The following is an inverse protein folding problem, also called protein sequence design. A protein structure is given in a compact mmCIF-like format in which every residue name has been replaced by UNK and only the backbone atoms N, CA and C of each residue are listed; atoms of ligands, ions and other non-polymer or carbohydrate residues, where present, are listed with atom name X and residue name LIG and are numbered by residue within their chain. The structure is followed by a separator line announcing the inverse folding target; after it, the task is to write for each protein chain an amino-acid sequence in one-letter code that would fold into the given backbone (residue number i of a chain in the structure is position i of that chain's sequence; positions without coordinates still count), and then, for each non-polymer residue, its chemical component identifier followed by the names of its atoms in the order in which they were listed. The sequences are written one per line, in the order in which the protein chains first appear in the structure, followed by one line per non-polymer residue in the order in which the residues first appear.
data_IF_509101240315
#
_entry.id   IF_509101240315
#
_cell.length_a   1.000
_cell.length_b   1.000
_cell.length_c   1.000
_cell.angle_alpha   90.00
_cell.angle_beta   90.00
_cell.angle_gamma   90.00
#
_symmetry.space_group_name_H-M   'P 1'
#
loop_
_entity.id
_entity.type
_entity.pdbx_description
1 polymer ?
#
# COMPACT_ATOMS: atom_id res chain seq x y z
N UNK A 1 2.06 33.23 21.34
CA UNK A 1 0.78 32.60 21.84
C UNK A 1 -0.13 32.72 20.87
N UNK A 2 -0.98 31.76 20.17
CA UNK A 2 -1.89 31.77 19.88
C UNK A 2 -3.06 32.50 20.37
N UNK A 3 -3.99 32.97 20.24
CA UNK A 3 -5.58 33.30 21.01
C UNK A 3 -6.90 33.59 20.38
N UNK A 4 -6.26 32.82 19.22
CA UNK A 4 -7.77 32.94 18.35
C UNK A 4 -8.36 30.78 18.01
N UNK A 5 -9.62 30.43 18.25
CA UNK A 5 -9.60 29.29 18.37
C UNK A 5 -8.87 28.47 16.97
N UNK A 6 -8.69 27.06 17.49
CA UNK A 6 -8.15 26.42 15.87
C UNK A 6 -8.81 25.05 15.88
N UNK A 7 -9.23 24.79 14.66
CA UNK A 7 -10.44 23.85 14.31
C UNK A 7 -9.76 23.43 13.16
N UNK A 8 -9.60 21.65 13.44
CA UNK A 8 -9.25 20.72 12.57
C UNK A 8 -10.36 20.75 11.74
N UNK A 9 -10.59 20.74 10.36
CA UNK A 9 -11.07 20.69 9.13
C UNK A 9 -10.36 19.40 8.18
N UNK A 10 -11.22 18.11 8.16
CA UNK A 10 -10.61 16.87 7.62
C UNK A 10 -11.05 17.01 6.28
N UNK A 11 -9.64 16.67 6.02
CA UNK A 11 -10.28 16.41 4.03
C UNK A 11 -11.10 15.50 4.05
N UNK A 12 -11.92 15.56 2.92
CA UNK A 12 -12.68 15.14 2.28
C UNK A 12 -12.73 14.28 1.01
N UNK A 13 -13.15 12.86 0.44
CA UNK A 13 -13.23 11.91 -0.35
C UNK A 13 -14.26 12.31 -1.51
N UNK A 14 -14.21 12.73 -2.60
CA UNK A 14 -15.72 12.24 -3.49
C UNK A 14 -16.05 11.01 -3.48
N UNK A 15 -17.13 10.86 -2.91
CA UNK A 15 -17.71 9.54 -2.72
C UNK A 15 -18.29 8.79 -4.51
N UNK A 16 -18.32 9.73 -5.02
CA UNK A 16 -19.08 8.63 -6.43
C UNK A 16 -17.83 8.01 -7.47
N UNK A 17 -16.34 8.94 -6.71
CA UNK A 17 -15.00 8.43 -7.54
C UNK A 17 -14.71 7.22 -7.33
N UNK A 18 -14.96 7.12 -5.58
CA UNK A 18 -14.05 5.73 -5.56
C UNK A 18 -15.50 4.36 -4.88
N UNK A 19 -16.57 4.60 -6.03
CA UNK A 19 -17.62 3.63 -5.48
C UNK A 19 -17.00 2.53 -6.73
N UNK A 20 -17.69 1.15 -6.58
CA UNK A 20 -17.25 0.13 -7.13
C UNK A 20 -17.51 0.10 -8.64
N UNK A 21 -16.10 0.33 -9.27
CA UNK A 21 -16.66 0.57 -10.64
C UNK A 21 -17.60 -0.46 -11.26
N UNK A 22 -18.12 0.04 -12.55
CA UNK A 22 -18.95 -0.85 -13.03
C UNK A 22 -18.70 -1.66 -13.66
N UNK A 23 -16.97 -1.88 -14.06
CA UNK A 23 -16.60 -3.31 -14.49
C UNK A 23 -15.05 -2.83 -14.15
N UNK A 24 -14.55 -4.12 -13.00
CA UNK A 24 -13.60 -4.37 -12.80
C UNK A 24 -12.19 -4.38 -14.25
N UNK A 25 -11.23 -3.65 -14.19
CA UNK A 25 -10.39 -3.72 -15.33
C UNK A 25 -9.34 -4.87 -14.99
N UNK A 26 -9.26 -5.69 -15.89
CA UNK A 26 -8.24 -7.15 -15.62
C UNK A 26 -6.60 -6.18 -15.71
N UNK A 27 -6.41 -5.22 -15.38
CA UNK A 27 -5.07 -5.05 -14.96
C UNK A 27 -3.90 -5.94 -14.34
N UNK A 28 -4.52 -6.69 -13.25
CA UNK A 28 -3.50 -7.63 -12.79
C UNK A 28 -3.79 -9.04 -12.86
N UNK A 29 -3.78 -9.12 -14.23
CA UNK A 29 -4.13 -10.49 -14.99
C UNK A 29 -2.79 -11.67 -14.51
N UNK A 30 -1.72 -10.61 -14.66
CA UNK A 30 -0.08 -11.61 -14.63
C UNK A 30 -0.09 -11.37 -13.16
N UNK A 31 -0.81 -11.20 -11.91
CA UNK A 31 -0.81 -11.52 -10.61
C UNK A 31 -0.83 -12.96 -10.45
N UNK A 32 -0.47 -13.77 -10.08
CA UNK A 32 -0.80 -15.22 -9.95
C UNK A 32 -1.40 -15.38 -8.53
N UNK A 33 -1.37 -15.02 -7.76
CA UNK A 33 -1.62 -14.97 -6.51
C UNK A 33 -3.51 -14.57 -6.03
N UNK A 34 -4.04 -14.99 -5.43
CA UNK A 34 -5.65 -14.43 -5.17
C UNK A 34 -5.85 -13.81 -4.17
N UNK A 35 -4.74 -14.02 -3.04
CA UNK A 35 -4.90 -12.67 -1.91
C UNK A 35 -3.99 -12.14 -2.21
N UNK A 36 -3.68 -10.67 -2.12
CA UNK A 36 -2.83 -10.01 -2.03
C UNK A 36 -2.58 -8.60 -1.11
N UNK A 37 -2.17 -8.63 -0.32
CA UNK A 37 -1.84 -7.31 0.13
C UNK A 37 -1.44 -6.19 -0.40
N UNK A 38 -1.90 -4.84 -0.51
CA UNK A 38 -1.44 -3.68 -1.29
C UNK A 38 -0.67 -2.63 -0.17
N UNK A 39 0.14 -1.83 -0.92
CA UNK A 39 0.83 -1.04 -0.43
C UNK A 39 0.73 0.21 -1.32
N UNK A 40 0.56 1.43 -0.91
CA UNK A 40 0.33 2.64 -1.99
C UNK A 40 1.03 3.71 -1.61
N UNK A 41 1.70 4.41 -2.22
CA UNK A 41 3.11 5.39 -1.76
C UNK A 41 4.24 5.18 -2.48
N UNK A 42 4.81 6.57 -2.44
CA UNK A 42 6.04 6.95 -3.17
C UNK A 42 7.44 6.36 -1.91
N UNK A 43 8.37 5.77 -2.93
CA UNK A 43 9.31 5.31 -2.31
C UNK A 43 10.63 5.70 -2.37
N UNK A 44 10.48 7.28 -1.66
CA UNK A 44 11.79 8.32 -2.19
C UNK A 44 12.95 8.31 -2.29
N UNK A 45 13.36 8.29 -1.31
CA UNK A 45 14.85 7.81 -0.64
C UNK A 45 15.24 6.70 0.73
N UNK A 46 16.40 6.85 0.98
CA UNK A 46 17.10 6.15 2.50
C UNK A 46 16.95 4.53 2.03
N UNK A 47 17.74 3.75 2.70
CA UNK A 47 18.06 2.82 2.81
C UNK A 47 16.77 1.83 3.45
N UNK A 48 16.55 0.76 3.81
CA UNK A 48 15.60 -0.06 4.50
C UNK A 48 15.24 0.60 5.92
N UNK A 49 14.31 0.64 6.20
CA UNK A 49 13.88 1.46 7.55
C UNK A 49 13.96 2.78 7.15
N UNK A 50 14.51 3.73 6.61
CA UNK A 50 15.25 5.50 6.57
C UNK A 50 13.51 5.82 5.63
N UNK A 51 13.01 5.55 4.68
CA UNK A 51 12.04 6.02 4.38
C UNK A 51 10.56 6.20 4.95
N UNK A 52 10.11 7.19 4.79
CA UNK A 52 8.45 7.76 5.78
C UNK A 52 7.87 6.25 5.44
N UNK A 53 7.66 6.25 4.31
CA UNK A 53 6.56 5.09 4.17
C UNK A 53 6.81 3.61 4.63
N UNK A 54 7.92 3.62 4.74
CA UNK A 54 8.86 2.20 5.68
C UNK A 54 8.85 1.05 4.39
N UNK A 55 8.94 1.34 3.08
CA UNK A 55 8.52 0.22 2.43
C UNK A 55 9.01 -0.90 1.97
N UNK A 56 10.32 -0.72 2.35
CA UNK A 56 11.61 -1.43 2.31
C UNK A 56 11.42 -2.33 4.10
N UNK A 57 10.81 -1.90 4.99
CA UNK A 57 10.57 -3.05 6.34
C UNK A 57 9.46 -3.35 5.80
N UNK A 58 8.43 -2.75 5.23
CA UNK A 58 7.12 -3.84 5.02
C UNK A 58 7.32 -4.93 4.18
N UNK A 59 8.55 -4.81 2.93
CA UNK A 59 8.57 -6.10 2.20
C UNK A 59 9.21 -7.21 3.04
N UNK A 60 10.45 -6.40 4.05
CA UNK A 60 11.29 -7.37 4.78
C UNK A 60 10.32 -8.30 5.46
N UNK A 61 9.95 -7.54 6.29
CA UNK A 61 8.47 -8.18 7.24
C UNK A 61 7.42 -9.33 6.75
N UNK A 62 7.19 -8.58 5.54
CA UNK A 62 5.86 -9.43 4.60
C UNK A 62 6.76 -10.95 4.38
N UNK A 63 8.11 -10.82 3.72
CA UNK A 63 8.65 -11.74 3.27
C UNK A 63 9.22 -12.64 4.65
N UNK A 64 9.51 -12.15 6.21
CA UNK A 64 9.45 -12.90 6.74
C UNK A 64 7.98 -13.42 7.55
N UNK A 65 7.04 -12.96 7.72
CA UNK A 65 5.99 -13.40 8.29
C UNK A 65 5.46 -14.87 7.41
N UNK A 66 6.01 -14.51 5.95
CA UNK A 66 5.10 -15.66 4.98
C UNK A 66 6.14 -16.87 4.20
N UNK A 67 7.69 -16.49 4.55
CA UNK A 67 8.05 -17.57 3.85
C UNK A 67 7.94 -19.53 4.51
N UNK A 68 7.78 -19.26 5.47
CA UNK A 68 7.20 -20.71 5.84
C UNK A 68 5.99 -21.34 5.51
N UNK A 69 5.30 -20.54 5.39
CA UNK A 69 3.61 -20.77 4.65
C UNK A 69 4.06 -21.69 3.14
N UNK A 70 3.26 -22.74 3.08
CA UNK A 70 3.57 -23.56 1.98
C UNK A 70 2.97 -22.58 0.58
N UNK A 71 3.74 -22.74 -0.34
CA UNK A 71 4.31 -21.66 -1.91
C UNK A 71 2.46 -21.23 -2.55
N UNK A 72 1.61 -22.46 -2.29
CA UNK A 72 0.46 -22.19 -3.12
C UNK A 72 -0.25 -21.16 -2.19
N UNK A 73 -0.39 -21.17 -0.81
CA UNK A 73 -1.14 -20.74 -0.11
C UNK A 73 -0.64 -19.45 0.71
N UNK A 74 1.17 -18.80 -0.02
CA UNK A 74 1.64 -17.76 0.14
C UNK A 74 0.51 -16.46 -0.02
N UNK A 75 0.53 -15.48 0.13
CA UNK A 75 -0.06 -14.04 -0.32
C UNK A 75 0.93 -13.68 -1.37
N UNK A 76 0.34 -12.62 -1.63
CA UNK A 76 1.44 -11.69 -2.71
C UNK A 76 0.96 -10.30 -2.15
N UNK A 77 2.49 -9.44 -2.46
CA UNK A 77 2.11 -8.15 -2.49
C UNK A 77 2.37 -7.32 -3.04
N UNK A 78 1.27 -6.54 -3.62
CA UNK A 78 1.15 -5.64 -4.69
C UNK A 78 1.91 -4.06 -3.66
N UNK A 79 2.80 -3.55 -4.95
CA UNK A 79 3.39 -2.19 -4.37
C UNK A 79 3.23 -1.36 -5.35
N UNK A 80 1.77 -0.87 -5.60
CA UNK A 80 2.04 0.62 -6.34
C UNK A 80 2.54 1.31 -5.27
N UNK A 81 3.99 1.64 -6.15
CA UNK A 81 5.15 2.60 -5.55
C UNK A 81 5.87 3.44 -6.76
N UNK A 82 6.03 4.23 -6.69
CA UNK A 82 6.96 5.18 -7.51
C UNK A 82 8.51 5.99 -6.49
N UNK A 83 9.55 6.08 -7.30
CA UNK A 83 10.21 7.34 -6.77
C UNK A 83 9.86 8.91 -7.47
N UNK A 84 10.38 10.10 -7.22
CA UNK A 84 9.36 11.48 -7.61
C UNK A 84 9.06 11.28 -8.78
N UNK A 85 9.54 10.26 -10.04
CA UNK A 85 9.41 10.19 -11.21
C UNK A 85 9.13 8.84 -11.91
N UNK A 86 8.63 8.43 -13.06
CA UNK A 86 8.15 7.17 -13.16
C UNK A 86 8.77 6.96 -14.79
N UNK A 87 10.32 7.18 -14.37
CA UNK A 87 11.12 6.89 -15.34
C UNK A 87 11.60 5.44 -15.32
N UNK A 88 12.05 5.43 -16.86
CA UNK A 88 12.83 3.76 -17.03
C UNK A 88 13.88 3.41 -15.16
N UNK A 89 14.74 4.51 -15.22
CA UNK A 89 15.52 4.63 -14.36
C UNK A 89 14.96 4.07 -13.35
N UNK A 90 14.16 4.75 -12.77
CA UNK A 90 13.44 4.98 -11.38
C UNK A 90 12.55 3.37 -11.40
N UNK A 91 12.53 2.79 -11.86
CA UNK A 91 11.64 1.56 -12.13
C UNK A 91 12.46 0.72 -11.99
N UNK A 92 13.70 0.77 -12.80
CA UNK A 92 14.89 -0.43 -12.48
C UNK A 92 15.58 -0.06 -10.66
N UNK A 93 15.68 1.10 -10.67
CA UNK A 93 16.09 1.32 -9.07
C UNK A 93 15.05 0.50 -8.16
N UNK A 94 13.77 0.72 -7.90
CA UNK A 94 12.92 0.45 -6.85
C UNK A 94 12.86 -1.13 -7.33
N UNK A 95 12.96 -1.87 -8.62
CA UNK A 95 13.15 -3.13 -8.84
C UNK A 95 14.48 -3.59 -8.53
N UNK A 96 15.56 -3.37 -8.58
CA UNK A 96 17.20 -3.70 -7.53
C UNK A 96 16.81 -3.55 -5.73
N UNK A 97 16.58 -2.74 -5.26
CA UNK A 97 16.11 -2.47 -3.95
C UNK A 97 14.73 -3.78 -3.99
N UNK A 98 13.99 -4.08 -3.88
CA UNK A 98 13.26 -5.04 -4.04
C UNK A 98 13.97 -6.08 -4.44
N UNK A 99 14.91 -6.51 -5.52
CA UNK A 99 15.35 -7.85 -4.74
C UNK A 99 16.88 -7.57 -4.20
N UNK A 100 17.18 -6.69 -3.91
CA UNK A 100 18.29 -6.63 -2.54
C UNK A 100 17.79 -7.32 -1.26
N UNK A 101 16.04 -6.89 -0.88
CA UNK A 101 15.34 -7.04 0.05
C UNK A 101 15.13 -8.79 -0.05
N UNK A 102 14.81 -9.15 -1.18
CA UNK A 102 13.92 -10.54 -1.19
C UNK A 102 15.08 -11.22 -1.41
N UNK A 103 16.32 -11.29 -1.78
CA UNK A 103 17.48 -12.18 -1.97
C UNK A 103 17.84 -13.00 -0.82
N UNK A 104 17.74 -12.59 0.17
CA UNK A 104 17.51 -13.43 1.59
C UNK A 104 16.77 -14.57 2.45
N UNK A 105 15.63 -14.90 0.89
CA UNK A 105 14.51 -15.72 1.65
C UNK A 105 14.65 -16.49 0.45
N UNK A 106 15.40 -16.29 -0.86
CA UNK A 106 15.64 -17.34 -2.03
C UNK A 106 14.35 -17.95 -2.47
N UNK A 107 14.27 -19.26 -2.78
CA UNK A 107 12.69 -20.04 -3.10
C UNK A 107 11.54 -19.72 -2.27
N UNK A 108 11.73 -19.68 -0.66
CA UNK A 108 10.66 -19.38 0.54
C UNK A 108 10.31 -17.59 0.06
N UNK A 109 10.61 -16.92 -0.69
CA UNK A 109 10.43 -15.53 -1.01
C UNK A 109 8.93 -15.33 -1.41
N UNK A 110 8.04 -15.01 -0.80
CA UNK A 110 6.46 -14.65 -1.18
C UNK A 110 6.47 -13.92 -2.44
N UNK A 111 5.66 -13.72 -3.51
CA UNK A 111 5.14 -13.32 -4.40
C UNK A 111 5.16 -11.37 -4.57
N UNK A 112 6.20 -10.98 -4.81
CA UNK A 112 6.13 -9.33 -4.71
C UNK A 112 6.30 -8.60 -6.08
N UNK A 113 4.77 -7.85 -6.15
CA UNK A 113 4.69 -7.18 -7.42
C UNK A 113 4.70 -6.19 -7.42
N UNK A 114 5.36 -5.70 -8.75
CA UNK A 114 5.64 -3.81 -8.76
C UNK A 114 4.16 -3.48 -9.60
N UNK A 115 3.96 -2.73 -8.94
CA UNK A 115 2.77 -1.61 -9.82
C UNK A 115 3.80 -0.28 -10.49
N UNK A 116 4.08 -0.15 -11.28
CA UNK A 116 4.92 1.22 -11.49
C UNK A 116 4.28 1.71 -12.41
N UNK A 117 4.35 3.06 -12.15
CA UNK A 117 3.60 4.19 -12.84
C UNK A 117 2.57 4.82 -12.55
N UNK A 118 2.19 5.80 -13.05
CA UNK A 118 1.03 7.01 -12.68
C UNK A 118 -0.41 5.96 -13.01
N UNK A 119 -1.21 6.40 -11.88
CA UNK A 119 -2.96 5.64 -12.34
C UNK A 119 -3.72 6.84 -11.94
N UNK A 120 -4.90 6.88 -13.14
CA UNK A 120 -5.76 7.60 -12.92
C UNK A 120 -6.94 7.79 -11.72
N UNK A 121 -7.35 8.40 -11.19
CA UNK A 121 -8.92 7.68 -10.42
C UNK A 121 -9.71 6.78 -10.80
N UNK A 122 -9.51 6.44 -11.55
CA UNK A 122 -10.32 5.91 -12.05
C UNK A 122 -9.37 4.42 -12.24
N UNK A 123 -8.29 3.99 -11.86
CA UNK A 123 -7.39 3.35 -12.49
C UNK A 123 -7.33 2.50 -10.69
N UNK A 124 -6.73 3.57 -10.03
CA UNK A 124 -6.76 3.46 -8.60
C UNK A 124 -8.12 2.89 -7.69
N UNK A 125 -9.32 3.43 -8.42
CA UNK A 125 -10.73 2.34 -7.83
C UNK A 125 -10.68 1.17 -8.46
N UNK A 126 -10.28 0.55 -9.55
CA UNK A 126 -10.46 -0.48 -10.03
C UNK A 126 -9.02 -1.26 -9.68
N UNK A 127 -8.05 -0.87 -8.79
CA UNK A 127 -6.98 -1.47 -8.06
C UNK A 127 -7.70 -1.38 -6.74
N UNK A 128 -8.16 -1.24 -6.48
CA UNK A 128 -8.82 -0.72 -4.92
C UNK A 128 -9.95 -1.55 -4.83
N UNK A 129 -10.42 -1.92 -5.60
CA UNK A 129 -11.95 -2.63 -5.75
C UNK A 129 -11.46 -4.30 -6.45
N UNK A 130 -10.78 -4.30 -7.01
CA UNK A 130 -9.94 -5.45 -7.82
C UNK A 130 -10.60 -7.01 -6.45
N UNK A 131 -10.68 -8.44 -6.88
CA UNK A 131 -10.99 -8.98 -6.26
C UNK A 131 -9.53 -9.76 -5.61
N UNK A 132 -8.64 -9.65 -6.59
CA UNK A 132 -7.11 -9.93 -6.12
C UNK A 132 -6.51 -9.07 -5.00
N UNK A 133 -6.97 -7.91 -4.42
CA UNK A 133 -6.83 -6.91 -3.58
C UNK A 133 -7.46 -6.99 -2.48
N UNK A 134 -7.09 -7.84 -1.30
CA UNK A 134 -7.86 -8.35 0.17
C UNK A 134 -7.52 -7.21 0.79
N UNK A 135 -6.69 -6.56 1.20
CA UNK A 135 -6.20 -5.63 2.20
C UNK A 135 -4.71 -4.85 2.07
N UNK A 136 -5.19 -3.63 2.54
CA UNK A 136 -3.97 -2.38 2.45
C UNK A 136 -3.17 -2.89 3.77
N UNK A 137 -2.00 -2.47 3.47
CA UNK A 137 -1.41 -2.59 4.57
C UNK A 137 -0.46 -1.02 4.47
N UNK A 138 -0.26 -0.16 5.21
CA UNK A 138 0.50 1.09 5.47
C UNK A 138 1.40 0.93 6.70
N UNK A 139 2.57 0.99 7.18
CA UNK A 139 3.17 1.34 7.78
C UNK A 139 4.06 2.98 8.35
N UNK A 140 3.41 3.44 8.02
CA UNK A 140 4.03 4.95 7.67
C UNK A 140 4.55 5.41 9.08
N UNK A 141 5.89 6.44 8.88
CA UNK A 141 6.81 6.84 10.08
C UNK A 141 6.03 8.00 10.04
N UNK A 142 5.18 8.57 9.19
CA UNK A 142 4.15 9.69 9.55
C UNK A 142 3.40 10.13 8.19
N UNK A 143 2.02 10.47 8.21
CA UNK A 143 0.62 10.91 7.25
C UNK A 143 0.44 11.98 8.15
N UNK A 144 -0.11 13.14 7.10
CA UNK A 144 -0.68 14.39 7.37
C UNK A 144 -1.69 13.50 6.85
N UNK A 145 -2.67 13.44 6.46
CA UNK A 145 -3.70 12.86 6.66
C UNK A 145 -3.94 11.19 5.72
N UNK A 146 -3.72 10.80 5.14
CA UNK A 146 -3.46 9.62 4.20
C UNK A 146 -4.74 9.36 3.10
N UNK A 147 -4.49 10.30 2.45
CA UNK A 147 -5.30 9.87 1.17
C UNK A 147 -5.72 8.34 0.43
N UNK A 148 -4.45 7.88 0.56
CA UNK A 148 -4.84 6.09 -0.24
C UNK A 148 -5.62 5.46 0.92
N UNK A 149 -5.29 5.44 2.37
CA UNK A 149 -5.88 4.77 3.01
C UNK A 149 -7.69 5.08 3.25
N UNK A 150 -8.26 6.37 3.25
CA UNK A 150 -9.42 7.05 3.19
C UNK A 150 -10.17 6.26 2.37
N UNK A 151 -9.29 6.46 0.81
CA UNK A 151 -9.78 6.26 -0.99
C UNK A 151 -10.18 4.48 -0.36
N UNK A 152 -9.69 3.39 0.44
CA UNK A 152 -9.17 2.46 0.38
C UNK A 152 -10.50 1.97 1.16
N UNK A 153 -10.83 2.82 2.60
CA UNK A 153 -11.89 2.46 3.05
C UNK A 153 -13.09 2.04 2.56
N UNK A 154 -13.55 2.76 1.86
CA UNK A 154 -14.61 2.94 0.59
C UNK A 154 -14.65 1.77 -0.08
N UNK A 155 -13.88 0.80 0.12
CA UNK A 155 -13.94 -0.79 -0.69
C UNK A 155 -14.98 -1.70 0.71
N UNK A 156 -14.78 -1.41 1.86
CA UNK A 156 -15.06 -2.09 2.90
C UNK A 156 -13.79 -3.42 3.38
N UNK A 157 -12.77 -3.24 2.40
CA UNK A 157 -11.78 -4.06 2.97
C UNK A 157 -10.55 -3.97 4.21
N UNK A 158 -10.10 -4.97 4.95
CA UNK A 158 -9.31 -4.42 5.81
C UNK A 158 -8.14 -4.24 5.55
N UNK A 159 -7.85 -3.19 6.52
CA UNK A 159 -6.33 -2.15 6.99
C UNK A 159 -5.46 -2.51 7.71
N UNK A 160 -4.30 -2.69 7.67
CA UNK A 160 -3.66 -3.08 8.75
C UNK A 160 -2.57 -1.53 8.20
N UNK A 161 -2.76 -0.95 9.60
CA UNK A 161 -1.74 0.55 9.58
C UNK A 161 -1.08 0.46 11.40
N UNK A 162 -0.13 1.02 10.85
CA UNK A 162 0.61 1.87 12.59
C UNK A 162 -0.20 2.62 13.43
N UNK A 163 -0.45 2.32 14.79
CA UNK A 163 -1.23 3.39 15.49
C UNK A 163 -1.11 4.65 15.75
N UNK A 164 -0.98 5.31 14.71
CA UNK A 164 -0.47 7.17 14.80
C UNK A 164 -0.48 7.68 13.68
N UNK A 165 -0.19 9.21 14.14
CA UNK A 165 -0.40 10.22 12.96
C UNK A 165 -2.36 10.47 12.27
N UNK A 166 -1.89 11.37 10.75
CA UNK A 166 -3.31 11.59 10.65
C UNK A 166 -4.32 10.70 10.43
N UNK A 167 -4.19 9.62 10.26
CA UNK A 167 -4.92 8.68 9.49
C UNK A 167 -5.37 8.04 10.64
N UNK A 168 -5.44 8.13 11.47
CA UNK A 168 -6.24 7.49 13.11
C UNK A 168 -7.13 8.01 13.27
N UNK A 169 -7.33 9.41 12.82
CA UNK A 169 -8.17 10.17 12.50
C UNK A 169 -9.78 10.00 12.38
N UNK A 170 -9.70 9.22 10.91
CA UNK A 170 -10.58 8.81 10.24
C UNK A 170 -10.63 7.09 9.94
N UNK A 171 -9.99 6.45 10.50
CA UNK A 171 -10.03 5.16 10.09
C UNK A 171 -10.87 4.43 10.75
N UNK A 172 -12.18 3.44 10.06
CA UNK A 172 -12.64 3.26 11.05
C UNK A 172 -12.30 1.89 12.03
N UNK A 173 -12.76 1.77 13.10
CA UNK A 173 -12.31 0.26 14.10
C UNK A 173 -12.52 -1.08 13.59
N UNK A 174 -13.60 -0.63 13.17
CA UNK A 174 -14.26 -2.11 12.78
C UNK A 174 -13.82 -2.89 11.47
N UNK A 175 -12.83 -2.64 10.38
CA UNK A 175 -12.06 -2.79 9.46
C UNK A 175 -10.89 -2.67 9.54
N UNK A 176 -10.23 -1.77 10.36
CA UNK A 176 -8.74 -1.29 10.73
C UNK A 176 -8.02 -2.49 11.97
N UNK A 177 -7.09 -2.49 11.45
CA UNK A 177 -5.95 -3.36 12.48
C UNK A 177 -5.34 -2.30 12.54
N UNK A 178 -5.00 -1.93 14.21
CA UNK A 178 -4.01 -1.21 14.26
C UNK A 178 -2.57 -2.04 15.24
N UNK A 179 -1.45 -1.47 14.67
CA UNK A 179 -0.13 -1.95 15.23
C UNK A 179 0.26 -1.00 15.69
N UNK A 180 1.08 -1.17 17.09
CA UNK A 180 2.03 -0.46 17.78
C UNK A 180 3.03 -0.19 17.73
#
# INVERSE_FOLDING_TARGET
KITKPIEVLHEGVELEKWQVPKKIENFLENIETDFNYLVVGHWLQGDIGQDRKDIGMTIKTFCTVFKDVPKKDQPGLILKTSTAGFSVMDRENISKKIKDITKEFGDKCPSIYLLFGDLSENELANLYHHPKVKSMLSFTKGEGYGRPLCEFTLTGKPIIVSKWSGHTDFLPENNTKYID
#
